data_IF_646279430452
#
_entry.id   IF_646279430452
#
_cell.length_a   1.000
_cell.length_b   1.000
_cell.length_c   1.000
_cell.angle_alpha   90.00
_cell.angle_beta   90.00
_cell.angle_gamma   90.00
#
_symmetry.space_group_name_H-M   'P 1'
#
loop_
_entity.id
_entity.type
_entity.pdbx_description
1 polymer ?
#
# COMPACT_ATOMS: atom_id res chain seq x y z
N UNK A 1 19.30 5.93 -2.36
CA UNK A 1 18.83 7.36 -3.44
C UNK A 1 17.20 6.54 -3.66
N UNK A 2 16.49 7.37 -3.16
CA UNK A 2 14.94 6.87 -3.93
C UNK A 2 14.57 6.68 -6.05
N UNK A 3 14.33 5.85 -5.87
CA UNK A 3 14.22 5.43 -7.32
C UNK A 3 13.08 6.78 -7.83
N UNK A 4 12.61 7.72 -7.40
CA UNK A 4 11.89 8.92 -7.57
C UNK A 4 12.99 10.25 -7.75
N UNK A 5 14.15 10.04 -7.07
CA UNK A 5 15.30 10.78 -7.36
C UNK A 5 16.03 10.27 -8.70
N UNK A 6 16.57 9.01 -8.90
CA UNK A 6 16.97 8.64 -9.97
C UNK A 6 15.93 8.69 -11.74
N UNK A 7 14.44 8.97 -11.38
CA UNK A 7 13.68 9.49 -12.18
C UNK A 7 13.75 10.83 -12.44
N UNK A 8 14.18 11.50 -11.38
CA UNK A 8 14.07 13.14 -11.59
C UNK A 8 15.46 13.16 -12.36
N UNK A 9 16.79 12.85 -11.99
CA UNK A 9 17.58 12.52 -12.69
C UNK A 9 18.19 12.31 -14.07
N UNK A 10 17.28 11.07 -14.18
CA UNK A 10 17.03 10.64 -16.01
C UNK A 10 16.45 12.03 -16.61
N UNK A 11 15.52 12.86 -15.94
CA UNK A 11 14.61 13.25 -16.83
C UNK A 11 15.79 14.46 -17.40
N UNK A 12 16.22 14.84 -16.32
CA UNK A 12 17.40 16.47 -16.38
C UNK A 12 18.08 15.66 -17.37
N UNK A 13 18.89 14.71 -17.58
CA UNK A 13 19.88 14.38 -18.41
C UNK A 13 19.08 14.34 -19.61
N UNK A 14 17.99 13.53 -19.75
CA UNK A 14 17.29 14.28 -21.22
C UNK A 14 16.45 15.72 -21.88
N UNK A 15 16.55 16.13 -20.78
CA UNK A 15 15.75 17.72 -20.81
C UNK A 15 17.53 18.67 -21.75
N UNK A 16 18.76 18.33 -21.25
CA UNK A 16 19.93 19.11 -21.24
C UNK A 16 20.45 18.43 -22.49
N UNK A 17 20.14 16.99 -22.96
CA UNK A 17 20.32 16.35 -24.65
C UNK A 17 19.58 16.81 -25.42
N UNK A 18 18.04 17.07 -25.16
CA UNK A 18 17.48 16.94 -26.21
C UNK A 18 16.27 17.77 -26.01
N UNK A 19 15.98 19.00 -25.59
CA UNK A 19 15.23 19.81 -25.73
C UNK A 19 14.93 20.33 -26.88
N UNK A 20 13.42 20.19 -27.84
CA UNK A 20 13.72 20.51 -29.27
C UNK A 20 13.31 22.11 -29.09
N UNK A 21 13.79 22.45 -29.93
CA UNK A 21 13.96 24.05 -29.74
C UNK A 21 12.38 24.65 -29.99
N UNK A 22 11.43 23.91 -30.24
CA UNK A 22 9.83 24.13 -30.77
C UNK A 22 8.61 23.58 -29.97
N UNK A 23 9.29 23.44 -28.64
CA UNK A 23 8.21 22.47 -27.76
C UNK A 23 7.38 24.03 -26.94
N UNK A 24 6.40 24.19 -27.71
CA UNK A 24 5.02 24.73 -27.68
C UNK A 24 4.74 24.75 -25.75
N UNK A 25 4.54 23.21 -25.38
CA UNK A 25 4.43 23.38 -23.60
C UNK A 25 5.24 22.37 -23.01
N UNK A 26 6.54 23.07 -22.58
CA UNK A 26 7.34 22.27 -21.68
C UNK A 26 6.99 21.72 -21.06
N UNK A 27 5.77 21.96 -20.06
CA UNK A 27 5.34 21.14 -18.85
C UNK A 27 4.53 19.94 -19.52
N UNK A 28 3.92 19.58 -20.94
CA UNK A 28 3.33 18.48 -21.40
C UNK A 28 4.21 17.45 -21.53
N UNK A 29 5.53 18.08 -22.47
CA UNK A 29 6.71 17.45 -22.38
C UNK A 29 7.56 16.88 -21.75
N UNK A 30 7.39 17.35 -20.35
CA UNK A 30 8.34 17.47 -19.34
C UNK A 30 7.38 15.69 -18.54
N UNK A 31 6.08 15.93 -18.52
CA UNK A 31 5.20 15.56 -18.13
C UNK A 31 5.27 13.47 -18.90
N UNK A 32 5.25 14.01 -20.29
CA UNK A 32 5.49 12.73 -21.11
C UNK A 32 7.24 12.07 -20.74
N UNK A 33 7.82 12.75 -20.31
CA UNK A 33 9.53 12.37 -20.96
C UNK A 33 9.69 11.54 -19.36
N UNK A 34 9.10 12.22 -18.22
CA UNK A 34 8.83 11.46 -16.57
C UNK A 34 7.72 10.13 -16.73
N UNK A 35 6.84 10.06 -17.43
CA UNK A 35 6.20 8.98 -17.75
C UNK A 35 6.23 7.92 -17.84
N UNK A 36 7.07 8.25 -19.25
CA UNK A 36 8.14 7.20 -19.71
C UNK A 36 9.36 6.92 -18.76
N UNK A 37 9.92 7.29 -18.30
CA UNK A 37 10.75 6.79 -17.57
C UNK A 37 10.34 5.91 -16.28
N UNK A 38 9.14 6.64 -15.53
CA UNK A 38 8.33 6.22 -14.65
C UNK A 38 8.27 4.36 -15.10
N UNK A 39 7.57 4.20 -16.39
CA UNK A 39 7.04 3.27 -17.04
C UNK A 39 8.29 1.82 -17.71
N UNK A 40 9.49 2.43 -17.66
CA UNK A 40 10.26 1.65 -17.94
C UNK A 40 10.91 1.38 -16.85
N UNK A 41 11.15 2.47 -15.60
CA UNK A 41 11.13 1.56 -14.10
C UNK A 41 10.36 0.46 -13.68
N UNK A 42 9.04 0.63 -13.81
CA UNK A 42 8.34 -0.01 -13.19
C UNK A 42 8.13 -1.65 -13.94
N UNK A 43 8.42 -1.76 -14.95
CA UNK A 43 8.50 -2.99 -15.91
C UNK A 43 9.29 -3.57 -15.98
N UNK A 44 11.02 -2.79 -15.39
CA UNK A 44 11.96 -3.44 -15.49
C UNK A 44 11.77 -4.12 -13.73
N UNK A 45 11.46 -3.34 -12.90
CA UNK A 45 11.24 -3.70 -11.49
C UNK A 45 9.81 -5.36 -11.56
N UNK A 46 9.02 -5.37 -12.50
CA UNK A 46 8.06 -6.21 -12.50
C UNK A 46 8.75 -7.77 -13.60
N UNK A 47 10.17 -7.22 -14.33
CA UNK A 47 10.29 -8.30 -14.86
C UNK A 47 11.46 -9.26 -14.10
N UNK A 48 11.88 -8.76 -13.19
CA UNK A 48 13.31 -8.89 -12.64
C UNK A 48 12.20 -10.23 -11.12
N UNK A 49 12.48 -11.33 -11.47
CA UNK A 49 12.51 -12.26 -10.31
C UNK A 49 12.95 -11.76 -9.15
N UNK A 50 11.82 -11.75 -8.17
CA UNK A 50 12.15 -11.46 -6.01
C UNK A 50 13.20 -12.23 -6.09
N UNK A 51 14.55 -11.49 -5.87
CA UNK A 51 15.49 -12.69 -5.38
C UNK A 51 15.22 -12.17 -3.90
N UNK A 52 15.17 -13.49 -3.35
CA UNK A 52 15.29 -13.21 -1.48
C UNK A 52 16.18 -11.77 -1.12
N UNK A 53 16.28 -10.88 -0.26
CA UNK A 53 16.51 -9.87 0.11
C UNK A 53 17.83 -10.81 1.49
N UNK A 54 18.42 -10.68 1.26
CA UNK A 54 20.18 -11.48 1.73
C UNK A 54 19.68 -10.17 3.10
N UNK A 55 19.57 -11.07 3.96
CA UNK A 55 19.62 -10.46 5.58
C UNK A 55 20.55 -9.63 5.53
N UNK A 56 20.36 -8.10 5.25
CA UNK A 56 21.34 -6.92 5.56
C UNK A 56 20.56 -6.63 6.49
N UNK A 57 21.28 -6.67 7.52
CA UNK A 57 21.70 -5.93 9.24
C UNK A 57 20.79 -4.36 8.91
N UNK A 58 19.48 -4.89 9.27
CA UNK A 58 18.77 -3.58 9.83
C UNK A 58 19.66 -2.25 11.34
N UNK A 59 20.26 -1.93 11.32
CA UNK A 59 20.60 -1.10 12.65
C UNK A 59 19.26 -0.11 12.69
N UNK A 60 18.80 -0.49 13.71
CA UNK A 60 17.06 0.68 14.06
C UNK A 60 18.08 1.85 13.98
N UNK A 61 17.84 2.76 12.78
CA UNK A 61 17.48 4.09 12.91
C UNK A 61 16.30 4.43 12.82
N UNK A 62 16.62 5.15 14.23
CA UNK A 62 15.73 5.81 15.06
C UNK A 62 15.33 6.78 13.63
N UNK A 63 14.31 6.40 13.01
CA UNK A 63 13.32 7.41 12.26
C UNK A 63 12.94 8.43 12.58
N UNK A 64 12.98 10.26 12.46
CA UNK A 64 13.06 11.18 13.54
C UNK A 64 11.30 11.31 12.74
N UNK A 65 10.41 11.53 13.71
CA UNK A 65 8.67 11.29 13.64
C UNK A 65 8.18 12.38 12.64
N UNK A 66 9.07 13.73 12.82
CA UNK A 66 8.85 14.88 12.57
C UNK A 66 9.09 15.29 10.37
N UNK A 67 9.91 14.03 9.85
CA UNK A 67 10.27 14.23 8.44
C UNK A 67 8.75 13.31 7.77
N UNK A 68 8.21 12.69 8.80
CA UNK A 68 7.09 11.92 8.52
C UNK A 68 5.84 12.44 8.22
N UNK A 69 5.10 13.44 9.39
CA UNK A 69 4.20 13.70 9.93
C UNK A 69 4.01 14.47 8.47
N UNK A 70 4.47 14.92 7.44
CA UNK A 70 4.01 15.25 5.63
C UNK A 70 3.61 14.85 5.22
N UNK A 71 3.90 13.07 5.00
CA UNK A 71 3.61 12.38 3.99
C UNK A 71 1.98 11.15 5.27
N UNK A 72 1.52 11.61 6.18
CA UNK A 72 0.77 10.41 6.98
C UNK A 72 -0.56 11.23 6.49
N UNK A 73 -1.06 11.70 4.98
CA UNK A 73 -2.70 11.27 4.89
C UNK A 73 -3.11 10.16 5.20
N UNK A 74 -3.54 9.37 5.72
CA UNK A 74 -3.72 7.85 6.28
C UNK A 74 -4.60 7.19 4.69
N UNK A 75 -4.91 7.67 4.21
CA UNK A 75 -5.54 7.53 2.97
C UNK A 75 -4.06 7.37 2.12
N UNK A 76 -3.33 8.06 1.62
CA UNK A 76 -2.18 7.89 0.68
C UNK A 76 -1.32 6.23 1.13
N UNK A 77 -1.47 5.92 2.29
CA UNK A 77 0.22 4.91 2.47
C UNK A 77 -1.21 3.52 1.80
N UNK A 78 -2.74 3.29 2.39
CA UNK A 78 -3.30 2.57 1.51
C UNK A 78 -3.54 2.16 0.33
N UNK A 79 -3.92 3.80 -0.22
CA UNK A 79 -3.36 4.14 -1.72
C UNK A 79 -2.56 3.53 -2.94
N UNK A 80 -1.16 3.96 -1.88
CA UNK A 80 0.12 3.21 -2.32
C UNK A 80 0.19 1.92 -2.54
N UNK A 81 -0.15 0.87 -1.41
CA UNK A 81 -0.04 -0.28 -1.60
C UNK A 81 -1.07 -0.99 -3.07
N UNK A 82 -2.42 -0.03 -2.58
CA UNK A 82 -3.46 -1.02 -3.67
C UNK A 82 -3.22 -0.47 -5.14
N UNK A 83 -1.60 0.89 -5.32
CA UNK A 83 -1.06 1.20 -6.76
C UNK A 83 -0.28 0.51 -7.12
N UNK A 84 0.65 -0.08 -6.07
CA UNK A 84 1.40 -1.18 -6.39
C UNK A 84 1.02 -2.40 -6.54
N UNK A 85 -0.27 -2.95 -6.61
CA UNK A 85 -0.72 -4.02 -7.07
C UNK A 85 -1.39 -4.22 -8.53
N UNK A 86 -1.49 -2.80 -8.91
CA UNK A 86 -1.78 -2.53 -10.25
C UNK A 86 0.04 -2.92 -11.16
N UNK A 87 -1.06 -3.41 -12.49
CA UNK A 87 -0.27 -3.22 -13.71
C UNK A 87 0.56 -2.21 -13.58
N UNK A 88 2.00 -1.92 -14.74
CA UNK A 88 2.96 -0.73 -14.71
C UNK A 88 1.34 -0.16 -15.71
N UNK A 89 1.59 -0.03 -16.87
CA UNK A 89 0.36 0.64 -17.22
C UNK A 89 -0.85 0.71 -16.91
N UNK A 90 -1.50 0.07 -16.27
CA UNK A 90 -3.09 0.61 -15.37
C UNK A 90 -2.07 1.75 -14.00
N UNK A 91 -1.39 1.55 -13.07
CA UNK A 91 -0.64 2.58 -12.59
C UNK A 91 -0.53 3.89 -13.45
N UNK A 92 0.19 3.67 -14.24
CA UNK A 92 0.59 5.05 -15.23
C UNK A 92 -0.38 5.64 -15.56
N UNK A 93 -1.40 4.84 -16.27
CA UNK A 93 -2.93 5.63 -17.13
C UNK A 93 -3.64 6.15 -15.89
N UNK A 94 -3.88 5.50 -14.96
CA UNK A 94 -4.67 6.42 -13.49
C UNK A 94 -4.31 7.37 -13.03
N UNK A 95 -2.57 7.32 -12.66
CA UNK A 95 -2.22 8.31 -12.16
C UNK A 95 -2.24 9.67 -13.28
N UNK A 96 -1.78 9.13 -14.56
CA UNK A 96 -1.68 10.19 -15.55
C UNK A 96 -3.11 11.03 -15.69
N UNK A 97 -3.67 10.23 -15.98
CA UNK A 97 -5.19 10.79 -15.77
C UNK A 97 -6.14 11.50 -14.78
N UNK A 98 -6.05 10.85 -13.40
CA UNK A 98 -7.13 11.46 -12.08
C UNK A 98 -6.25 12.41 -11.50
N UNK A 99 -4.85 11.95 -11.61
CA UNK A 99 -4.26 13.30 -10.91
C UNK A 99 -3.28 14.21 -11.81
N UNK A 100 -2.94 14.11 -13.27
CA UNK A 100 -2.75 15.06 -13.91
C UNK A 100 -3.80 15.50 -15.09
N UNK A 101 -4.53 15.22 -14.92
CA UNK A 101 -6.26 15.44 -16.06
C UNK A 101 -5.37 15.22 -17.34
N UNK A 102 -4.47 14.57 -17.42
CA UNK A 102 -4.17 14.05 -18.65
C UNK A 102 -5.02 13.25 -19.23
N UNK A 103 -5.49 13.72 -20.55
CA UNK A 103 -6.24 13.35 -21.81
C UNK A 103 -6.19 12.22 -22.15
N UNK A 104 -6.86 10.58 -22.26
CA UNK A 104 -6.60 9.22 -23.10
C UNK A 104 -5.89 9.86 -24.25
N UNK A 105 -6.30 10.57 -24.97
CA UNK A 105 -4.94 10.44 -26.33
C UNK A 105 -4.31 10.95 -26.21
N UNK A 106 -3.75 11.76 -25.13
CA UNK A 106 -2.17 11.91 -24.75
C UNK A 106 -0.99 10.59 -23.73
N UNK A 107 -2.07 10.23 -22.93
CA UNK A 107 -1.61 8.70 -22.09
C UNK A 107 -1.44 7.93 -23.51
N UNK A 108 -2.37 7.78 -24.38
CA UNK A 108 -2.33 6.44 -24.67
C UNK A 108 -0.64 6.28 -25.90
N UNK A 109 -0.19 7.32 -26.42
CA UNK A 109 1.17 7.05 -26.42
C UNK A 109 2.09 6.68 -25.50
N UNK A 110 2.14 6.69 -24.92
CA UNK A 110 3.14 6.67 -23.79
C UNK A 110 2.88 5.14 -22.96
N UNK A 111 1.90 4.49 -23.09
CA UNK A 111 1.86 3.39 -22.54
C UNK A 111 1.60 2.27 -24.09
N UNK A 112 1.43 2.42 -25.06
CA UNK A 112 1.61 2.27 -26.25
C UNK A 112 0.17 1.32 -26.68
N UNK A 113 -0.51 1.99 -26.37
CA UNK A 113 -2.29 1.68 -25.97
C UNK A 113 -3.05 2.84 -27.16
N UNK A 114 -4.42 1.96 -27.62
CA UNK A 114 -5.40 3.34 -28.47
C UNK A 114 -5.90 4.12 -27.00
N UNK A 115 -6.61 4.88 -27.13
CA UNK A 115 -7.27 5.78 -26.38
C UNK A 115 -7.83 5.40 -25.69
N UNK A 116 -9.15 4.86 -26.68
CA UNK A 116 -10.15 3.40 -25.88
C UNK A 116 -9.49 2.61 -25.10
N UNK A 117 -8.72 1.72 -25.58
CA UNK A 117 -8.21 0.92 -24.78
C UNK A 117 -7.13 1.08 -23.42
N UNK A 118 -6.91 2.88 -23.45
CA UNK A 118 -5.99 3.47 -21.70
C UNK A 118 -7.41 3.64 -21.48
N UNK A 119 -8.66 4.03 -21.42
CA UNK A 119 -9.70 3.94 -21.00
C UNK A 119 -10.14 2.96 -19.96
N UNK A 120 -10.61 1.65 -20.61
CA UNK A 120 -10.80 0.94 -20.36
C UNK A 120 -9.84 0.06 -19.19
N UNK A 121 -8.41 0.21 -19.52
CA UNK A 121 -7.80 -0.16 -18.50
C UNK A 121 -7.42 0.93 -17.10
N UNK A 122 -7.64 2.20 -17.27
CA UNK A 122 -8.44 3.44 -16.07
C UNK A 122 -9.72 2.49 -15.05
N UNK A 123 -10.48 2.64 -16.35
CA UNK A 123 -11.87 1.93 -15.58
C UNK A 123 -11.23 0.65 -14.68
N UNK A 124 -10.90 -0.63 -15.65
CA UNK A 124 -10.04 -1.21 -14.20
C UNK A 124 -9.64 -1.04 -12.98
N UNK A 125 -8.65 -0.21 -13.36
CA UNK A 125 -7.79 0.22 -12.33
C UNK A 125 -8.42 0.83 -10.77
N UNK A 126 -9.65 1.89 -11.71
CA UNK A 126 -10.52 2.44 -10.76
C UNK A 126 -11.49 1.58 -9.69
N UNK A 127 -11.70 0.58 -10.14
CA UNK A 127 -12.29 -0.78 -9.78
C UNK A 127 -11.89 -1.23 -8.91
N UNK A 128 -10.31 -1.38 -8.99
CA UNK A 128 -9.64 -2.22 -8.11
C UNK A 128 -9.34 -1.10 -6.96
N UNK A 129 -9.21 -0.28 -7.23
CA UNK A 129 -8.64 1.12 -6.08
C UNK A 129 -9.60 1.21 -5.16
N UNK A 130 -10.74 1.23 -5.66
CA UNK A 130 -12.55 1.62 -4.57
C UNK A 130 -12.39 -0.16 -4.27
N UNK A 131 -12.14 -0.86 -4.87
CA UNK A 131 -12.98 -2.55 -4.14
C UNK A 131 -14.64 -2.37 -4.27
N UNK A 132 -14.94 -1.79 -5.62
CA UNK A 132 -16.82 -1.40 -5.88
C UNK A 132 -17.29 -2.88 -5.75
N UNK A 133 -16.46 -3.59 -5.51
CA UNK A 133 -17.81 -5.19 -5.39
C UNK A 133 -17.79 -5.47 -4.08
N UNK A 134 -17.13 -4.74 -3.21
CA UNK A 134 -17.03 -4.96 -1.28
C UNK A 134 -17.79 -4.06 -0.50
N UNK A 135 -17.66 -2.56 -0.66
CA UNK A 135 -18.38 -2.22 -0.49
C UNK A 135 -19.98 -1.90 0.12
N UNK A 136 -20.62 -2.59 -0.02
CA UNK A 136 -22.84 -3.00 -0.29
C UNK A 136 -22.34 -3.91 0.77
N UNK A 137 -21.59 -4.41 1.33
CA UNK A 137 -21.63 -5.41 2.68
C UNK A 137 -21.68 -5.45 4.06
N UNK A 138 -23.34 -5.48 4.65
CA UNK A 138 -23.31 -4.74 5.78
C UNK A 138 -21.83 -5.41 7.02
N UNK A 139 -21.25 -6.32 6.33
CA UNK A 139 -20.57 -7.05 7.31
C UNK A 139 -18.94 -6.59 7.38
N UNK A 140 -18.52 -5.70 6.26
CA UNK A 140 -17.82 -5.09 5.91
C UNK A 140 -17.24 -3.92 6.37
N UNK A 141 -18.81 -3.09 6.29
CA UNK A 141 -18.61 -2.07 7.02
C UNK A 141 -18.56 -2.11 8.80
N UNK A 142 -19.40 -3.51 9.44
CA UNK A 142 -19.13 -3.68 10.48
C UNK A 142 -17.59 -4.06 11.59
N UNK A 143 -17.30 -4.33 10.41
CA UNK A 143 -15.75 -5.12 10.66
C UNK A 143 -14.84 -3.53 10.63
N UNK A 144 -14.82 -2.90 9.28
CA UNK A 144 -14.25 -2.06 9.29
C UNK A 144 -14.16 -1.44 10.69
N UNK A 145 -15.13 -0.73 10.97
CA UNK A 145 -15.29 -0.20 12.37
C UNK A 145 -14.57 -0.85 13.23
N UNK A 146 -14.70 -1.66 13.99
CA UNK A 146 -14.12 -2.88 14.60
C UNK A 146 -12.16 -2.62 14.48
N UNK A 147 -11.66 -2.90 13.15
CA UNK A 147 -10.24 -2.88 13.17
C UNK A 147 -9.64 -1.07 12.94
N UNK A 148 -10.66 0.09 12.60
CA UNK A 148 -10.09 0.87 13.04
C UNK A 148 -9.99 1.61 14.07
N UNK A 149 -11.06 0.48 15.52
CA UNK A 149 -10.56 1.04 16.58
C UNK A 149 -9.67 0.19 17.55
N UNK A 150 -9.72 -0.53 16.87
CA UNK A 150 -8.18 -2.15 17.18
C UNK A 150 -6.93 -0.76 16.56
N UNK A 151 -7.01 -0.58 15.30
CA UNK A 151 -5.64 0.25 15.01
C UNK A 151 -5.21 1.58 15.71
N UNK A 152 -6.66 2.15 16.49
CA UNK A 152 -6.51 3.39 17.03
C UNK A 152 -6.03 2.81 18.04
N UNK A 153 -6.53 1.93 19.04
CA UNK A 153 -6.45 1.66 20.57
C UNK A 153 -4.68 1.37 20.20
N UNK A 154 -4.37 0.70 19.16
CA UNK A 154 -3.23 0.25 19.36
C UNK A 154 -2.04 1.30 19.07
N UNK A 155 -2.03 2.05 18.38
CA UNK A 155 -1.52 3.65 18.38
C UNK A 155 -1.34 4.43 19.13
N UNK A 156 -2.21 4.52 20.30
CA UNK A 156 -2.26 5.02 21.57
C UNK A 156 -1.62 3.96 22.93
N UNK A 157 -1.44 3.05 22.13
CA UNK A 157 -1.06 2.15 23.27
C UNK A 157 -2.10 2.29 24.78
N UNK A 158 -3.44 1.86 24.17
CA UNK A 158 -4.21 1.84 25.07
C UNK A 158 -4.66 0.83 24.90
N UNK A 159 -3.91 -0.20 26.16
CA UNK A 159 -4.23 -1.65 26.81
C UNK A 159 -5.81 -2.14 26.77
N UNK A 160 -6.62 -1.07 28.01
CA UNK A 160 -7.79 -1.82 27.93
C UNK A 160 -8.77 -1.58 26.98
N UNK A 161 -8.77 -0.34 25.85
CA UNK A 161 -9.10 -0.61 24.75
C UNK A 161 -8.89 -1.43 23.64
N UNK A 162 -7.75 -2.33 23.70
CA UNK A 162 -7.46 -3.04 22.91
C UNK A 162 -8.29 -4.61 23.23
N UNK A 163 -8.09 -4.46 24.52
CA UNK A 163 -8.37 -5.54 25.26
C UNK A 163 -10.32 -5.56 25.59
N UNK A 164 -11.11 -4.47 25.12
CA UNK A 164 -12.23 -4.75 25.15
C UNK A 164 -12.67 -5.10 23.71
N UNK A 165 -11.75 -5.12 22.68
CA UNK A 165 -12.12 -5.68 21.25
C UNK A 165 -11.86 -6.66 20.91
N UNK A 166 -11.00 -7.66 21.89
CA UNK A 166 -10.58 -8.32 22.03
C UNK A 166 -11.46 -9.64 22.73
N UNK A 167 -11.93 -10.62 21.83
CA UNK A 167 -12.74 -12.01 22.45
C UNK A 167 -11.49 -12.22 23.44
N UNK A 168 -12.00 -13.20 24.57
CA UNK A 168 -11.18 -13.89 25.71
C UNK A 168 -10.08 -14.96 25.30
N UNK A 169 -10.72 -15.55 24.05
CA UNK A 169 -10.13 -16.85 23.05
C UNK A 169 -9.21 -16.60 22.28
N UNK A 170 -9.65 -15.39 21.83
CA UNK A 170 -8.82 -14.97 20.75
C UNK A 170 -7.28 -15.28 20.42
N UNK A 171 -7.39 -15.78 19.14
CA UNK A 171 -5.58 -16.42 18.31
C UNK A 171 -4.82 -15.23 17.53
N UNK A 172 -3.83 -14.72 18.11
CA UNK A 172 -2.89 -14.34 16.91
C UNK A 172 -2.08 -15.01 16.49
N UNK A 173 -1.76 -15.47 14.99
CA UNK A 173 -0.88 -15.74 14.65
C UNK A 173 -0.04 -14.91 13.92
N UNK A 174 1.24 -15.37 13.39
CA UNK A 174 2.26 -14.48 12.79
C UNK A 174 3.48 -15.62 11.97
N UNK A 175 3.06 -14.68 10.63
CA UNK A 175 4.43 -16.30 9.72
C UNK A 175 5.65 -15.70 10.04
N UNK A 176 6.73 -16.83 10.38
CA UNK A 176 7.96 -16.64 10.19
C UNK A 176 8.78 -15.56 9.91
N UNK A 177 8.35 -14.85 8.77
CA UNK A 177 8.80 -13.17 8.57
C UNK A 177 8.54 -12.26 9.12
N UNK A 178 7.30 -12.31 9.65
CA UNK A 178 6.29 -11.31 10.68
C UNK A 178 7.07 -11.71 12.25
N UNK A 179 7.50 -13.04 12.05
CA UNK A 179 7.72 -13.21 13.79
C UNK A 179 9.51 -12.98 13.57
N UNK A 180 10.66 -12.75 13.20
CA UNK A 180 11.74 -13.23 13.42
C UNK A 180 12.29 -13.89 13.23
N UNK A 181 11.49 -15.44 12.37
CA UNK A 181 12.15 -16.19 12.22
C UNK A 181 11.70 -17.77 12.42
N UNK A 182 10.73 -17.76 13.07
CA UNK A 182 9.75 -18.86 13.47
C UNK A 182 7.95 -18.51 13.90
N UNK A 183 7.06 -19.12 13.17
CA UNK A 183 6.09 -18.81 13.08
C UNK A 183 5.48 -18.81 14.80
N UNK A 184 4.74 -17.64 14.83
CA UNK A 184 4.12 -17.40 16.53
C UNK A 184 2.53 -17.52 16.63
N UNK A 185 2.07 -18.60 17.31
CA UNK A 185 0.82 -18.19 17.94
C UNK A 185 0.47 -17.85 19.06
N UNK A 186 -0.22 -16.95 19.24
CA UNK A 186 -0.91 -16.56 20.87
C UNK A 186 -2.08 -16.60 21.10
N UNK A 187 -2.35 -16.78 22.16
CA UNK A 187 -3.54 -17.58 22.75
C UNK A 187 -4.10 -16.37 23.91
N UNK A 188 -5.22 -15.90 23.45
CA UNK A 188 -6.26 -14.78 24.88
C UNK A 188 -5.84 -13.36 24.94
N UNK A 189 -7.14 -12.89 25.01
CA UNK A 189 -7.52 -11.51 24.64
C UNK A 189 -6.03 -10.76 25.71
N UNK A 190 -5.56 -10.67 26.98
CA UNK A 190 -4.59 -10.04 27.90
C UNK A 190 -3.42 -10.07 27.07
N UNK A 191 -2.83 -11.17 26.50
CA UNK A 191 -1.42 -11.35 26.09
C UNK A 191 -1.28 -10.98 24.50
N UNK A 192 -2.81 -11.08 23.64
CA UNK A 192 -2.68 -10.17 22.58
C UNK A 192 -2.89 -9.18 22.60
N UNK A 193 -3.88 -8.25 23.62
CA UNK A 193 -3.69 -6.57 23.66
C UNK A 193 -1.90 -6.21 24.12
N UNK A 194 -1.53 -6.98 24.93
CA UNK A 194 -0.41 -6.76 25.11
C UNK A 194 1.31 -6.29 24.21
N UNK A 195 0.72 -7.53 23.26
CA UNK A 195 1.34 -7.53 22.27
C UNK A 195 1.24 -6.29 20.85
N UNK A 196 -0.17 -6.16 20.96
CA UNK A 196 -0.56 -4.94 20.39
C UNK A 196 0.03 -3.65 20.79
N UNK A 197 -0.30 -3.45 21.87
CA UNK A 197 0.18 -2.22 22.40
C UNK A 197 1.84 -1.58 22.53
N UNK A 198 2.57 -3.18 22.43
CA UNK A 198 3.73 -2.44 21.52
C UNK A 198 4.01 -2.24 20.55
N UNK A 199 3.07 -2.81 19.26
CA UNK A 199 3.44 -2.23 18.43
C UNK A 199 2.86 -0.46 17.95
N UNK A 200 2.92 0.43 18.84
CA UNK A 200 2.41 1.40 18.87
C UNK A 200 3.68 2.09 18.09
N UNK A 201 4.93 1.68 17.92
CA UNK A 201 6.08 2.14 17.34
C UNK A 201 5.88 2.52 15.90
N UNK A 202 5.62 1.04 15.36
CA UNK A 202 5.59 1.07 14.01
C UNK A 202 4.43 1.33 13.47
N UNK A 203 3.20 2.06 13.99
CA UNK A 203 1.60 1.82 13.59
C UNK A 203 1.89 3.33 12.73
N UNK A 204 2.56 4.13 12.68
CA UNK A 204 2.87 5.24 12.32
C UNK A 204 2.48 5.28 10.78
N UNK A 205 2.84 4.03 9.56
CA UNK A 205 2.70 3.16 8.75
C UNK A 205 1.63 2.17 8.32
N UNK A 206 0.76 2.40 9.56
CA UNK A 206 -0.15 0.65 9.52
C UNK A 206 -1.65 1.78 8.76
N UNK A 207 -2.15 1.20 8.22
CA UNK A 207 -3.42 1.95 7.17
C UNK A 207 -4.58 0.58 7.40
N UNK A 208 -5.91 1.18 7.38
CA UNK A 208 -6.99 0.24 7.25
C UNK A 208 -7.27 0.02 5.59
N UNK A 209 -7.35 -0.94 5.46
CA UNK A 209 -7.36 -0.93 3.87
C UNK A 209 -8.46 -2.82 3.84
N UNK A 210 -8.96 -2.89 2.78
CA UNK A 210 -9.59 -4.12 2.18
C UNK A 210 -8.40 -5.23 1.82
N UNK A 211 -8.62 -5.96 2.33
CA UNK A 211 -7.52 -7.49 2.39
C UNK A 211 -8.23 -8.74 1.69
N UNK A 212 -8.44 -9.05 0.34
CA UNK A 212 -9.58 -10.17 -0.25
C UNK A 212 -10.79 -9.54 0.37
N UNK A 213 -11.27 -8.72 -0.10
CA UNK A 213 -12.72 -7.94 0.49
C UNK A 213 -13.06 -7.91 1.69
N UNK A 214 -11.97 -8.08 2.64
CA UNK A 214 -12.35 -7.95 4.35
C UNK A 214 -11.57 -6.74 4.81
N UNK A 215 -12.06 -6.47 5.74
CA UNK A 215 -11.19 -5.02 6.46
C UNK A 215 -10.10 -5.56 7.04
N UNK A 216 -8.93 -5.28 6.87
CA UNK A 216 -7.70 -5.48 7.34
C UNK A 216 -6.82 -4.17 7.51
N UNK A 217 -5.52 -4.87 8.36
CA UNK A 217 -4.37 -3.48 8.50
C UNK A 217 -2.98 -4.03 7.57
N UNK A 218 -2.75 -3.07 6.50
CA UNK A 218 -1.55 -3.04 5.78
C UNK A 218 -0.59 -1.90 6.92
N UNK A 219 0.65 -2.07 6.25
CA UNK A 219 1.86 -1.15 7.11
C UNK A 219 2.57 -1.09 5.71
N UNK A 220 3.00 0.14 5.11
CA UNK A 220 4.10 -0.05 4.05
C UNK A 220 4.65 1.66 4.35
N UNK A 221 5.88 1.42 5.17
CA UNK A 221 6.86 2.42 4.99
C UNK A 221 7.32 2.69 3.77
N UNK A 222 7.38 4.19 3.59
CA UNK A 222 7.60 4.44 2.28
C UNK A 222 7.08 4.40 0.98
N UNK A 223 5.71 3.59 1.27
CA UNK A 223 4.77 3.10 0.56
C UNK A 223 5.12 1.88 0.10
N UNK A 224 6.18 0.68 0.74
CA UNK A 224 6.17 -0.09 0.14
C UNK A 224 5.56 -1.43 0.92
N UNK A 225 4.62 -2.35 0.87
CA UNK A 225 3.82 -3.15 1.61
C UNK A 225 4.67 -4.10 2.11
N UNK A 226 5.07 -4.28 3.83
CA UNK A 226 6.09 -4.68 4.35
C UNK A 226 5.21 -5.66 5.62
N UNK A 227 3.71 -5.34 6.16
CA UNK A 227 3.58 -6.67 6.84
C UNK A 227 1.23 -6.20 6.48
N UNK A 228 0.66 -7.45 6.58
CA UNK A 228 -0.42 -7.32 6.88
C UNK A 228 -1.18 -7.65 7.72
N UNK A 229 -2.08 -7.32 8.60
CA UNK A 229 -3.31 -7.97 9.39
C UNK A 229 -4.23 -8.09 9.01
N UNK A 230 -5.26 -9.46 8.70
CA UNK A 230 -6.15 -9.88 8.17
C UNK A 230 -6.93 -10.52 9.88
N UNK A 231 -8.30 -9.16 10.13
CA UNK A 231 -8.99 -9.93 11.05
C UNK A 231 -10.08 -10.94 10.70
N UNK A 232 -10.72 -11.36 11.86
CA UNK A 232 -11.69 -12.38 12.03
C UNK A 232 -12.40 -11.81 13.15
N UNK A 233 -13.76 -11.31 12.82
CA UNK A 233 -14.39 -11.14 14.03
C UNK A 233 -15.88 -11.38 13.89
N UNK A 234 -16.60 -11.25 15.05
CA UNK A 234 -17.94 -11.95 15.56
C UNK A 234 -18.47 -11.44 16.58
N UNK A 235 -19.80 -10.48 16.01
CA UNK A 235 -20.56 -9.79 17.16
C UNK A 235 -19.59 -8.58 18.14
N UNK A 236 -18.79 -8.24 16.62
CA UNK A 236 -17.90 -7.02 17.05
C UNK A 236 -16.90 -6.99 17.74
N UNK A 237 -16.36 -8.68 18.10
CA UNK A 237 -15.41 -8.41 18.85
C UNK A 237 -14.29 -9.21 17.60
N UNK A 238 -12.54 -9.15 17.73
CA UNK A 238 -12.11 -10.05 17.33
C UNK A 238 -11.88 -11.19 18.15
N UNK A 239 -12.20 -11.95 16.99
CA UNK A 239 -11.75 -13.82 17.85
C UNK A 239 -10.18 -14.14 16.77
N UNK A 240 -10.16 -13.79 15.79
CA UNK A 240 -8.47 -14.08 15.20
C UNK A 240 -8.09 -12.92 14.46
N UNK A 241 -6.35 -12.91 14.72
CA UNK A 241 -5.39 -11.86 13.93
C UNK A 241 -4.48 -12.52 13.42
N UNK A 242 -4.67 -12.63 12.00
CA UNK A 242 -3.17 -13.41 11.06
C UNK A 242 -2.20 -12.15 10.80
N UNK A 243 -1.24 -12.23 10.88
CA UNK A 243 -0.34 -11.51 10.38
C UNK A 243 0.81 -12.08 9.37
N UNK A 244 0.73 -11.34 8.44
CA UNK A 244 1.71 -11.82 7.35
C UNK A 244 2.63 -11.07 6.78
N UNK A 245 4.10 -11.41 6.91
CA UNK A 245 5.27 -10.62 6.09
C UNK A 245 6.03 -11.10 5.32
N UNK A 246 5.72 -12.39 5.13
CA UNK A 246 5.89 -13.22 3.44
C UNK A 246 6.14 -12.76 2.66
N UNK A 247 7.04 -12.19 1.68
CA UNK A 247 6.80 -11.74 0.20
C UNK A 247 6.04 -12.28 -0.57
N UNK A 248 6.20 -13.81 -0.84
CA UNK A 248 5.80 -14.72 -1.90
C UNK A 248 3.70 -14.12 -1.39
N UNK A 249 3.80 -14.72 0.16
CA UNK A 249 2.10 -14.09 0.39
C UNK A 249 1.44 -12.92 0.27
N UNK A 250 2.18 -12.14 0.52
CA UNK A 250 2.11 -10.15 0.18
C UNK A 250 1.54 -10.21 -0.85
N UNK A 251 2.20 -10.79 -2.05
CA UNK A 251 1.61 -10.42 -3.51
C UNK A 251 0.75 -11.75 -3.97
N UNK A 252 0.30 -12.16 -2.67
CA UNK A 252 -0.94 -12.83 -3.14
C UNK A 252 -2.35 -12.35 -3.03
N UNK A 253 -2.50 -11.14 -1.84
CA UNK A 253 -3.26 -10.72 -1.10
C UNK A 253 -4.17 -9.68 -2.59
N UNK A 254 -5.30 -9.29 -2.81
CA UNK A 254 -5.95 -8.54 -3.38
C UNK A 254 -6.07 -7.29 -2.18
N UNK A 255 -5.99 -6.34 -2.92
CA UNK A 255 -5.91 -4.87 -1.74
C UNK A 255 -7.22 -3.78 -2.42
N UNK A 256 -7.70 -2.99 -1.83
CA UNK A 256 -8.47 -2.27 -2.28
C UNK A 256 -8.67 -0.73 -0.94
N UNK A 257 -8.80 -0.19 -1.18
CA UNK A 257 -9.04 1.33 -0.36
C UNK A 257 -10.54 1.51 -0.44
N UNK A 258 -11.38 1.56 1.04
CA UNK A 258 -12.38 2.20 1.32
C UNK A 258 -12.82 3.72 1.21
N UNK A 259 -14.14 3.49 -0.03
CA UNK A 259 -14.33 4.97 -0.20
C UNK A 259 -15.37 5.88 0.43
#
# INVERSE_FOLDING_TARGET
RSEADDAVQETWLRMNRAVPADVANLRGWLTTVVARICLDMLRSRSARPQEPLDEADHPGETVNPEDHAVLADSVGVALMVVLQTLAPDERLALVLHDVFDMPFAEIAPIIDRSANATAQLTVRARRRVRGADWEHDAGVADQRRVVEAFLAAAREGDFNGLLALLHPDVELRADAAAAGGNPVLVRGGVEVASRASRFAANSAFAEVALVDGAAGVVVAPEGELTLVLRFASTAGVIVGIDICADPIRLGRFDFAVFG
#
